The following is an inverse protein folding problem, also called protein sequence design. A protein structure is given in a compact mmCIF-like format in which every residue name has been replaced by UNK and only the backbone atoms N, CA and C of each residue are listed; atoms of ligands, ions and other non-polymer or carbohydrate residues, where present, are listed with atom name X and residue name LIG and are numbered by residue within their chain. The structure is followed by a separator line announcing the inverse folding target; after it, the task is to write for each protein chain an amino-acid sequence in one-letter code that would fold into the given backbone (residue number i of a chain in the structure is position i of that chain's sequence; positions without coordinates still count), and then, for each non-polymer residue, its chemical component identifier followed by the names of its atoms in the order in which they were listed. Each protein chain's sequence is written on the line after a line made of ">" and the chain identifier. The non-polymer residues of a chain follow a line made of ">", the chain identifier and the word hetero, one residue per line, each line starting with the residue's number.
data_IF_118176239494
#
_entry.id   IF_118176239494
#
_cell.length_a   1.000
_cell.length_b   1.000
_cell.length_c   1.000
_cell.angle_alpha   90.00
_cell.angle_beta   90.00
_cell.angle_gamma   90.00
#
_symmetry.space_group_name_H-M   'P 1'
#
loop_
_entity.id
_entity.type
_entity.pdbx_description
1 polymer ?
#
# COMPACT_ATOMS: atom_id res chain seq x y z
N UNK A 1 3.13 24.61 13.39
CA UNK A 1 3.65 25.08 12.16
C UNK A 1 4.89 26.05 12.75
N UNK A 2 4.68 26.84 13.67
CA UNK A 2 6.45 28.03 13.42
C UNK A 2 7.42 26.72 13.80
N UNK A 3 7.80 25.78 13.50
CA UNK A 3 8.82 25.31 13.43
C UNK A 3 9.43 24.71 11.81
N UNK A 4 8.13 24.92 10.75
CA UNK A 4 8.28 24.39 9.47
C UNK A 4 7.94 25.74 8.87
N UNK A 5 7.45 27.06 9.56
CA UNK A 5 7.37 28.21 8.48
C UNK A 5 8.37 28.63 7.90
N UNK A 6 8.36 28.74 6.33
CA UNK A 6 9.57 29.43 5.72
C UNK A 6 10.72 28.20 5.48
N UNK A 7 10.65 27.03 5.56
CA UNK A 7 11.05 26.38 4.95
C UNK A 7 10.68 25.63 4.01
N UNK A 8 11.42 25.12 2.81
CA UNK A 8 11.21 24.75 1.39
C UNK A 8 10.49 23.25 1.77
N UNK A 9 9.46 22.77 2.59
CA UNK A 9 9.58 21.35 2.65
C UNK A 9 7.76 21.31 2.40
N UNK A 10 7.78 20.60 1.22
CA UNK A 10 6.46 20.51 0.41
C UNK A 10 5.39 19.49 1.21
N UNK A 11 5.84 18.57 2.36
CA UNK A 11 4.94 17.55 2.78
C UNK A 11 5.23 16.91 3.93
N UNK A 12 4.67 15.83 5.02
CA UNK A 12 4.89 15.45 5.86
C UNK A 12 4.72 14.01 5.97
N UNK A 13 5.87 13.32 6.52
CA UNK A 13 5.54 11.79 6.73
C UNK A 13 5.01 11.48 8.25
N UNK A 14 3.63 11.49 8.55
CA UNK A 14 3.43 11.33 9.82
C UNK A 14 3.00 9.44 9.98
N UNK A 15 4.10 8.61 10.21
CA UNK A 15 3.41 7.31 10.01
C UNK A 15 2.57 6.94 11.40
N UNK A 16 2.21 7.10 12.16
CA UNK A 16 1.35 6.74 13.15
C UNK A 16 0.40 7.61 13.26
N UNK A 17 -0.05 9.15 12.92
CA UNK A 17 -0.97 10.14 13.49
C UNK A 17 -2.29 9.23 12.95
N UNK A 18 -2.01 8.86 11.45
CA UNK A 18 -3.61 8.42 10.92
C UNK A 18 -3.84 7.46 10.84
N UNK A 19 -3.11 6.25 11.92
CA UNK A 19 -3.77 4.85 12.00
C UNK A 19 -3.60 4.83 13.32
N UNK A 20 -2.45 5.23 13.87
CA UNK A 20 -2.80 4.77 15.58
C UNK A 20 -3.72 5.84 16.15
N UNK A 21 -4.71 5.02 17.16
CA UNK A 21 -5.60 5.77 17.84
C UNK A 21 -5.68 5.13 19.65
N UNK A 22 -5.18 5.95 19.89
CA UNK A 22 -4.61 5.69 21.27
C UNK A 22 -5.24 7.23 22.39
N UNK A 23 -5.61 6.76 23.46
CA UNK A 23 -5.84 7.25 24.19
C UNK A 23 -5.20 7.52 25.24
N UNK A 24 -4.94 8.47 26.37
CA UNK A 24 -4.08 8.69 27.85
C UNK A 24 -5.08 8.86 28.78
N UNK A 25 -5.28 7.78 29.92
CA UNK A 25 -5.71 8.08 30.65
C UNK A 25 -4.84 8.27 32.21
N UNK A 26 -4.16 8.81 31.82
CA UNK A 26 -2.95 9.69 33.28
C UNK A 26 -3.82 10.74 33.16
N UNK A 27 -3.65 11.20 35.18
CA UNK A 27 -5.02 11.97 35.53
C UNK A 27 -4.67 13.53 35.44
N UNK A 28 -3.32 13.44 34.88
CA UNK A 28 -3.09 14.85 34.83
C UNK A 28 -3.22 15.32 33.24
N UNK A 29 -3.19 14.01 32.33
CA UNK A 29 -3.44 14.54 30.78
C UNK A 29 -4.56 13.42 30.24
N UNK A 30 -5.47 13.45 30.96
CA UNK A 30 -6.56 12.49 30.02
C UNK A 30 -7.17 12.82 28.91
N UNK A 31 -6.86 11.94 28.01
CA UNK A 31 -7.68 11.98 26.87
C UNK A 31 -8.32 10.50 26.29
N UNK A 32 -9.42 11.15 25.69
CA UNK A 32 -10.26 9.79 25.04
C UNK A 32 -9.82 9.77 23.81
N UNK A 33 -10.14 8.04 23.52
CA UNK A 33 -10.19 7.65 21.84
C UNK A 33 -10.56 8.68 20.67
N UNK A 34 -11.79 9.47 21.54
CA UNK A 34 -12.50 10.13 20.17
C UNK A 34 -11.60 11.93 20.46
N UNK A 35 -11.16 12.35 21.44
CA UNK A 35 -10.38 13.60 21.39
C UNK A 35 -9.47 13.45 20.84
N UNK A 36 -9.21 11.72 21.09
CA UNK A 36 -7.21 11.88 20.23
C UNK A 36 -7.61 11.87 18.78
N UNK A 37 -8.85 11.02 18.25
CA UNK A 37 -9.37 11.32 16.35
C UNK A 37 -9.49 12.88 16.42
N UNK A 38 -10.31 13.52 16.97
CA UNK A 38 -10.76 14.98 16.75
C UNK A 38 -9.19 15.40 16.17
N UNK A 39 -8.21 15.09 17.60
CA UNK A 39 -7.17 15.87 17.57
C UNK A 39 -6.20 15.76 15.74
N UNK A 40 -6.42 14.88 16.04
CA UNK A 40 -5.70 14.01 14.63
C UNK A 40 -6.31 14.52 13.53
N UNK A 41 -8.14 14.58 13.19
CA UNK A 41 -8.94 15.10 12.11
C UNK A 41 -7.97 16.70 11.75
N UNK A 42 -8.27 17.15 13.31
CA UNK A 42 -7.71 18.82 13.07
C UNK A 42 -6.94 19.28 12.57
N UNK A 43 -5.27 17.93 13.20
CA UNK A 43 -4.08 18.42 12.55
C UNK A 43 -3.67 18.29 11.11
N UNK A 44 -3.82 16.97 10.79
CA UNK A 44 -4.26 16.65 9.37
C UNK A 44 -4.71 17.84 8.10
N UNK A 45 -6.15 17.83 8.63
CA UNK A 45 -6.78 19.40 8.00
C UNK A 45 -5.69 20.60 7.69
N UNK A 46 -5.74 20.95 8.84
CA UNK A 46 -4.67 22.13 9.35
C UNK A 46 -3.62 22.21 7.81
N UNK A 47 -3.19 20.63 8.50
CA UNK A 47 -1.46 20.79 7.35
C UNK A 47 -2.20 20.61 5.85
N UNK A 48 -2.76 20.01 5.96
CA UNK A 48 -3.42 19.70 3.83
C UNK A 48 -3.46 21.46 3.51
N UNK A 49 -4.52 22.31 4.81
CA UNK A 49 -5.10 22.86 4.29
C UNK A 49 -4.26 24.27 4.34
N UNK A 50 -2.74 24.46 5.05
CA UNK A 50 -1.95 24.75 4.20
C UNK A 50 -0.78 24.26 3.10
N UNK A 51 -1.43 23.15 2.13
CA UNK A 51 -0.98 22.82 0.95
C UNK A 51 -0.04 22.14 1.08
N UNK A 52 0.13 21.13 2.17
CA UNK A 52 1.36 20.03 2.70
C UNK A 52 0.35 19.14 1.85
N UNK A 53 1.30 17.82 1.20
CA UNK A 53 0.93 16.45 1.18
C UNK A 53 1.66 16.15 2.26
N UNK A 54 0.62 14.61 2.86
CA UNK A 54 0.90 14.12 3.72
C UNK A 54 0.69 12.50 4.02
N UNK A 55 1.70 12.00 4.14
CA UNK A 55 2.17 10.51 4.10
C UNK A 55 1.81 9.95 5.64
N UNK A 56 1.42 8.41 5.33
CA UNK A 56 1.17 8.08 6.79
C UNK A 56 1.17 6.33 6.90
N UNK A 57 1.69 6.13 7.51
CA UNK A 57 1.89 4.48 7.53
C UNK A 57 0.35 3.68 8.23
N UNK A 58 -0.34 3.36 7.11
CA UNK A 58 -1.84 2.60 7.30
C UNK A 58 -2.54 3.77 7.79
N UNK A 59 -3.79 4.09 7.40
CA UNK A 59 -4.91 5.02 7.69
C UNK A 59 -6.56 4.81 8.23
N UNK A 60 -7.10 4.97 9.15
CA UNK A 60 -8.04 5.27 9.47
C UNK A 60 -9.01 5.46 8.97
N UNK A 61 -10.43 5.34 8.76
CA UNK A 61 -11.33 5.76 7.90
C UNK A 61 -11.36 7.35 7.42
N UNK A 62 -11.57 7.83 8.92
CA UNK A 62 -11.80 8.82 9.10
C UNK A 62 -10.51 10.35 8.85
N UNK A 63 -8.98 9.65 8.40
CA UNK A 63 -8.41 10.60 8.05
C UNK A 63 -8.07 10.31 6.63
N UNK A 64 -8.58 9.43 5.68
CA UNK A 64 -8.24 9.44 4.34
C UNK A 64 -8.83 10.45 3.70
N UNK A 65 -9.55 11.99 3.59
CA UNK A 65 -9.63 12.79 3.35
C UNK A 65 -8.37 14.05 3.10
N UNK A 66 -7.99 13.50 4.56
CA UNK A 66 -6.54 14.67 4.57
C UNK A 66 -5.29 13.77 3.94
N UNK A 67 -5.12 12.64 3.99
CA UNK A 67 -4.16 11.74 3.15
C UNK A 67 -3.72 11.99 1.78
N UNK A 68 -2.65 12.52 1.41
CA UNK A 68 -2.21 11.93 0.00
C UNK A 68 -1.38 10.90 -0.24
N UNK A 69 -1.09 10.11 0.48
CA UNK A 69 -0.44 8.72 0.43
C UNK A 69 -0.88 8.10 2.13
N UNK A 70 -1.27 6.68 1.98
CA UNK A 70 -1.21 6.18 2.49
C UNK A 70 -0.75 4.24 2.50
N UNK A 71 0.59 4.48 3.18
CA UNK A 71 1.44 3.31 2.74
C UNK A 71 1.54 2.01 3.46
N UNK A 72 2.30 1.22 3.53
CA UNK A 72 1.96 -0.08 4.51
C UNK A 72 0.47 -0.86 4.40
N UNK A 73 -0.44 -0.33 3.72
CA UNK A 73 -1.47 -1.20 3.56
C UNK A 73 -1.41 -2.52 3.35
N UNK A 74 -1.95 -3.46 3.92
CA UNK A 74 -1.77 -4.87 3.80
C UNK A 74 -2.60 -5.00 2.89
N UNK A 75 -1.72 -6.45 1.58
CA UNK A 75 -2.79 -6.85 0.47
C UNK A 75 -3.34 -8.10 0.91
N UNK A 76 -3.20 -8.48 2.31
CA UNK A 76 -3.45 -9.96 2.79
C UNK A 76 -4.16 -9.84 3.69
N UNK A 77 -5.28 -10.87 3.77
CA UNK A 77 -6.04 -11.30 5.05
C UNK A 77 -5.34 -12.24 5.96
N UNK A 78 -5.53 -12.23 7.05
CA UNK A 78 -4.96 -13.14 8.26
C UNK A 78 -5.06 -14.70 7.85
N UNK A 79 -4.38 -15.33 7.45
CA UNK A 79 -4.15 -17.06 7.37
C UNK A 79 -4.84 -18.44 8.19
N UNK A 80 -6.03 -17.50 8.72
CA UNK A 80 -7.26 -18.26 9.24
C UNK A 80 -7.93 -19.51 8.43
N UNK A 81 -8.06 -20.94 9.59
CA UNK A 81 -8.49 -22.12 8.26
C UNK A 81 -9.85 -21.80 7.86
N UNK A 82 -10.70 -21.12 8.61
CA UNK A 82 -12.14 -20.27 8.24
C UNK A 82 -12.30 -19.59 7.18
N UNK A 83 -11.15 -19.06 6.71
CA UNK A 83 -11.14 -18.03 5.57
C UNK A 83 -11.26 -18.40 4.46
N UNK A 84 -12.16 -18.68 3.62
CA UNK A 84 -12.23 -19.48 2.12
C UNK A 84 -11.89 -18.65 1.25
N UNK A 85 -11.73 -17.14 1.29
CA UNK A 85 -11.51 -16.80 0.10
C UNK A 85 -11.02 -14.91 0.60
N UNK A 86 -9.80 -14.61 0.63
CA UNK A 86 -9.53 -13.17 0.35
C UNK A 86 -9.61 -12.03 -0.62
N UNK A 87 -10.49 -10.67 -0.66
CA UNK A 87 -10.76 -9.69 -1.20
C UNK A 87 -10.43 -8.33 -1.15
N UNK A 88 -9.28 -7.86 -1.97
CA UNK A 88 -8.93 -6.57 -1.35
C UNK A 88 -9.88 -5.43 -0.91
N UNK A 89 -10.90 -5.52 -0.34
CA UNK A 89 -11.62 -4.72 0.16
C UNK A 89 -11.37 -3.32 0.20
N UNK A 90 -10.37 -3.72 0.75
CA UNK A 90 -9.55 -1.69 1.46
C UNK A 90 -8.87 -1.40 0.26
N UNK A 91 -8.53 -1.94 -0.39
CA UNK A 91 -7.90 -1.42 -1.86
C UNK A 91 -9.14 -0.88 -2.49
N UNK A 92 -10.23 -1.90 -2.78
CA UNK A 92 -11.40 -1.25 -3.58
C UNK A 92 -11.71 -0.03 -2.85
N UNK A 93 -11.92 -0.16 -1.72
CA UNK A 93 -12.53 1.52 -0.86
C UNK A 93 -11.07 2.98 -1.82
N UNK A 94 -10.41 2.36 -1.43
CA UNK A 94 -8.45 3.31 -1.60
C UNK A 94 -8.72 4.23 -3.17
N UNK A 95 -8.77 2.85 -3.55
CA UNK A 95 -8.51 2.97 -5.41
C UNK A 95 -9.50 4.03 -5.59
N UNK A 96 -8.97 4.93 -6.59
CA UNK A 96 -9.37 6.39 -7.19
C UNK A 96 -9.74 7.42 -5.91
N UNK A 97 -9.50 7.13 -4.45
CA UNK A 97 -9.93 8.56 -3.53
C UNK A 97 -8.49 9.06 -2.46
N UNK A 98 -7.49 7.93 -2.41
CA UNK A 98 -5.60 7.72 -2.13
C UNK A 98 -5.01 7.76 -2.66
N UNK A 99 -3.71 7.76 -2.92
CA UNK A 99 -2.46 6.95 -3.43
C UNK A 99 -2.21 6.05 -2.21
N UNK A 100 -1.94 4.76 -2.34
CA UNK A 100 -1.53 4.05 -1.66
C UNK A 100 -0.45 2.78 -2.21
N UNK A 101 0.28 2.22 -0.79
CA UNK A 101 1.10 1.61 -1.17
C UNK A 101 1.32 0.42 0.00
N UNK A 102 1.30 -0.74 -0.53
CA UNK A 102 1.37 -1.90 -0.31
C UNK A 102 2.11 -2.16 1.11
N UNK A 103 2.35 -3.17 1.57
CA UNK A 103 3.08 -3.73 2.53
C UNK A 103 4.24 -3.52 1.96
N UNK A 104 5.60 -3.65 2.88
CA UNK A 104 6.88 -3.49 2.77
C UNK A 104 7.28 -4.94 1.80
N UNK A 105 8.46 -4.51 0.98
CA UNK A 105 8.71 -5.36 -0.28
C UNK A 105 9.81 -6.33 0.33
N UNK A 106 10.63 -5.21 1.66
CA UNK A 106 11.81 -6.12 2.51
C UNK A 106 11.75 -7.24 3.17
N UNK A 107 10.26 -7.63 3.45
CA UNK A 107 9.76 -8.71 4.05
C UNK A 107 9.01 -9.50 3.16
N UNK A 108 8.89 -9.55 1.98
CA UNK A 108 8.18 -10.53 0.90
C UNK A 108 8.99 -11.62 1.44
N UNK A 109 8.61 -12.81 1.27
CA UNK A 109 9.67 -13.99 1.22
C UNK A 109 9.51 -14.73 -0.62
N UNK A 110 8.57 -13.87 -1.62
CA UNK A 110 8.36 -13.82 -2.90
C UNK A 110 8.07 -12.88 -3.58
N UNK A 111 9.35 -12.56 -4.53
CA UNK A 111 8.64 -11.05 -4.98
C UNK A 111 8.06 -10.95 -6.19
N UNK A 112 7.86 -12.23 -6.67
CA UNK A 112 6.64 -12.74 -7.99
C UNK A 112 5.62 -12.38 -7.32
N UNK A 113 5.20 -13.46 -5.78
CA UNK A 113 4.01 -13.45 -5.80
C UNK A 113 3.56 -11.99 -4.68
N UNK A 114 4.60 -10.89 -4.43
CA UNK A 114 4.74 -9.48 -3.78
C UNK A 114 3.96 -8.57 -4.89
N UNK A 115 4.69 -8.86 -6.28
CA UNK A 115 4.30 -8.23 -7.27
C UNK A 115 2.81 -7.96 -8.17
N UNK A 116 2.12 -9.56 -7.94
CA UNK A 116 1.15 -10.15 -8.77
C UNK A 116 0.02 -9.29 -7.88
N UNK A 117 0.66 -9.56 -6.37
CA UNK A 117 -0.39 -8.80 -5.48
C UNK A 117 -0.68 -7.20 -5.20
N UNK A 118 0.46 -6.80 -5.69
CA UNK A 118 0.63 -5.73 -5.86
C UNK A 118 -0.29 -5.28 -6.85
N UNK A 119 -0.26 -5.52 -8.36
CA UNK A 119 -1.20 -5.60 -9.20
C UNK A 119 -2.50 -5.96 -9.10
N UNK A 120 -2.91 -7.22 -8.19
CA UNK A 120 -4.24 -7.30 -7.81
C UNK A 120 -4.90 -6.58 -7.01
N UNK A 121 -4.12 -5.45 -6.45
CA UNK A 121 -4.66 -4.99 -5.38
C UNK A 121 -4.58 -3.38 -5.47
N UNK A 122 -3.82 -2.80 -6.96
CA UNK A 122 -3.60 -1.72 -7.59
C UNK A 122 -2.89 -0.96 -6.46
N UNK A 123 -2.15 -1.22 -5.68
CA UNK A 123 -1.15 -0.85 -5.01
C UNK A 123 0.27 -0.48 -5.29
N UNK A 124 0.69 0.61 -4.97
CA UNK A 124 2.20 0.87 -5.34
C UNK A 124 3.29 0.03 -4.68
N UNK A 125 4.49 0.07 -5.15
CA UNK A 125 5.25 -0.61 -4.13
C UNK A 125 5.85 -0.05 -3.17
N UNK A 126 6.15 -0.35 -1.79
CA UNK A 126 6.77 0.46 -0.89
C UNK A 126 7.88 -0.35 -0.07
N UNK A 127 9.25 0.03 0.30
CA UNK A 127 9.75 -0.06 0.93
C UNK A 127 10.63 0.47 2.29
N UNK A 128 11.63 0.17 2.76
CA UNK A 128 12.41 1.30 3.21
C UNK A 128 14.09 0.54 2.86
N UNK A 129 14.84 2.06 2.72
CA UNK A 129 15.98 1.33 2.40
C UNK A 129 17.02 1.98 3.33
N UNK A 130 18.41 1.32 3.40
CA UNK A 130 19.91 2.40 4.26
C UNK A 130 21.01 1.82 3.17
N UNK A 131 21.94 3.15 3.34
CA UNK A 131 22.67 2.75 2.39
C UNK A 131 23.98 1.65 3.06
N UNK A 132 24.26 1.92 4.32
CA UNK A 132 24.77 0.83 5.26
C UNK A 132 24.56 -0.42 5.16
N UNK A 133 25.45 -1.09 5.60
CA UNK A 133 25.27 -2.90 5.87
C UNK A 133 23.99 -3.11 7.07
N UNK A 134 23.21 -3.57 7.15
CA UNK A 134 22.30 -4.18 8.15
C UNK A 134 23.05 -4.53 9.00
N UNK A 135 24.11 -5.30 9.37
CA UNK A 135 24.74 -5.31 10.61
C UNK A 135 25.20 -4.24 10.94
N UNK A 136 25.07 -3.13 11.10
CA UNK A 136 25.04 -1.79 11.65
C UNK A 136 24.34 -1.79 12.70
N UNK A 137 22.74 -1.93 12.15
CA UNK A 137 22.02 -2.16 12.91
C UNK A 137 21.68 -3.15 14.43
N UNK A 138 22.86 -3.93 13.95
CA UNK A 138 22.52 -5.31 14.91
C UNK A 138 22.76 -4.33 16.57
N UNK A 139 21.67 -4.48 17.49
CA UNK A 139 21.89 -3.98 18.93
C UNK A 139 21.53 -2.79 19.08
N UNK A 140 21.15 -2.25 18.22
CA UNK A 140 20.29 -0.78 17.84
C UNK A 140 19.00 -0.92 18.05
N UNK A 141 18.11 0.23 18.40
CA UNK A 141 16.60 0.52 18.08
C UNK A 141 16.11 0.20 16.84
N UNK A 142 16.93 0.00 15.97
CA UNK A 142 16.68 -0.52 14.23
C UNK A 142 17.06 -1.59 13.98
N UNK A 143 16.95 -2.70 14.80
CA UNK A 143 17.59 -3.93 14.28
C UNK A 143 16.74 -4.60 13.66
N UNK A 144 15.41 -4.17 13.53
CA UNK A 144 14.20 -4.53 12.86
C UNK A 144 14.31 -4.09 11.49
N UNK A 145 14.65 -3.50 11.21
CA UNK A 145 15.55 -3.33 9.68
C UNK A 145 16.24 -4.19 9.08
N UNK A 146 16.07 -5.77 9.26
CA UNK A 146 17.03 -6.30 8.92
C UNK A 146 17.48 -6.63 7.46
N UNK A 147 16.24 -6.44 6.70
CA UNK A 147 16.65 -6.24 5.24
C UNK A 147 16.46 -4.72 4.36
N UNK A 148 17.14 -4.05 4.62
CA UNK A 148 17.03 -2.81 4.31
C UNK A 148 18.04 -2.43 3.31
N UNK A 149 19.45 -2.71 3.61
CA UNK A 149 20.32 -2.46 2.73
C UNK A 149 20.24 -2.32 1.26
N UNK A 150 20.32 -1.31 0.33
CA UNK A 150 19.88 -0.58 -0.34
C UNK A 150 20.92 -1.70 -1.54
N UNK A 151 21.91 -1.97 -1.78
CA UNK A 151 22.57 -2.48 -2.39
C UNK A 151 21.98 -4.26 -2.58
N UNK A 152 21.69 -4.68 -1.51
CA UNK A 152 20.74 -5.88 -1.59
C UNK A 152 19.47 -5.61 -2.05
N UNK A 153 18.82 -4.84 -2.15
CA UNK A 153 17.00 -4.56 -2.46
C UNK A 153 17.27 -3.78 -3.92
N UNK A 154 18.43 -2.87 -4.35
CA UNK A 154 18.39 -2.50 -5.37
C UNK A 154 17.37 -3.63 -6.59
N UNK A 155 18.32 -4.48 -6.75
CA UNK A 155 17.89 -5.54 -8.29
C UNK A 155 16.45 -5.78 -8.12
N UNK A 156 15.51 -6.30 -6.39
CA UNK A 156 14.68 -6.63 -6.20
C UNK A 156 13.31 -5.70 -6.45
N UNK A 157 13.65 -4.44 -6.46
CA UNK A 157 13.24 -2.58 -6.62
C UNK A 157 13.11 -2.81 -7.69
N UNK A 158 13.99 -2.65 -8.79
CA UNK A 158 14.17 -2.54 -9.92
C UNK A 158 13.18 -3.68 -10.83
N UNK A 159 13.31 -4.57 -10.93
CA UNK A 159 12.49 -5.84 -11.45
C UNK A 159 11.23 -6.00 -10.86
N UNK A 160 10.31 -5.50 -9.52
CA UNK A 160 9.13 -5.11 -9.35
C UNK A 160 8.87 -4.23 -9.79
N UNK A 161 9.23 -3.16 -9.60
CA UNK A 161 8.75 -1.61 -10.12
C UNK A 161 8.78 -1.62 -11.31
N UNK A 162 9.97 -2.13 -12.27
CA UNK A 162 9.93 -2.40 -13.72
C UNK A 162 8.24 -2.69 -14.42
N UNK A 163 8.21 -4.28 -13.87
CA UNK A 163 6.69 -4.91 -13.51
C UNK A 163 5.49 -4.32 -13.45
N UNK A 164 5.66 -3.91 -12.37
CA UNK A 164 4.25 -3.19 -11.49
C UNK A 164 3.55 -1.75 -12.42
N UNK A 165 4.99 -1.09 -12.86
CA UNK A 165 4.66 -0.24 -13.70
C UNK A 165 3.68 -0.38 -15.13
N UNK A 166 4.15 -1.64 -15.54
CA UNK A 166 3.89 -1.50 -16.97
C UNK A 166 2.33 -1.99 -16.70
N UNK A 167 2.27 -2.96 -15.65
CA UNK A 167 0.84 -3.27 -15.08
C UNK A 167 -0.10 -2.31 -14.71
N UNK A 168 0.38 -1.53 -13.97
CA UNK A 168 -0.70 -0.37 -13.26
C UNK A 168 -0.61 1.01 -14.02
N UNK A 169 0.45 0.93 -14.73
CA UNK A 169 0.16 2.42 -15.70
C UNK A 169 -1.05 2.46 -16.16
N UNK A 170 -2.14 1.83 -16.96
CA UNK A 170 -3.44 2.17 -17.67
C UNK A 170 -4.41 1.84 -16.77
N UNK A 171 -4.55 1.89 -15.38
CA UNK A 171 -5.63 2.09 -14.35
C UNK A 171 -4.79 2.57 -13.39
N UNK A 172 -3.97 3.41 -13.49
CA UNK A 172 -3.50 3.98 -12.04
C UNK A 172 -4.30 4.89 -11.94
N UNK A 173 -4.89 5.62 -10.50
CA UNK A 173 -6.04 6.50 -10.22
C UNK A 173 -7.10 6.26 -10.41
N UNK A 174 -8.05 5.20 -11.12
CA UNK A 174 -8.79 4.59 -11.77
C UNK A 174 -10.04 3.48 -10.43
N UNK A 175 -10.72 4.05 -9.99
CA UNK A 175 -11.45 3.44 -8.49
C UNK A 175 -11.75 1.86 -9.24
N UNK A 176 -11.16 0.53 -8.38
CA UNK A 176 -11.39 -0.62 -8.64
C UNK A 176 -12.94 -0.35 -8.23
N UNK A 177 -13.85 -1.41 -9.72
CA UNK A 177 -15.45 -1.18 -9.70
C UNK A 177 -15.62 -2.87 -9.40
N UNK A 178 -14.78 -3.72 -9.43
CA UNK A 178 -14.73 -4.94 -9.09
C UNK A 178 -13.69 -6.09 -9.29
N UNK A 179 -13.88 -7.00 -8.13
CA UNK A 179 -12.80 -8.30 -8.27
C UNK A 179 -13.70 -9.20 -8.46
N UNK A 180 -13.03 -9.94 -9.46
CA UNK A 180 -13.60 -11.64 -10.03
C UNK A 180 -13.17 -12.62 -9.34
N UNK A 181 -13.02 -13.83 -9.18
CA UNK A 181 -12.76 -15.34 -9.15
C UNK A 181 -12.93 -15.42 -10.61
N UNK A 182 -11.64 -15.71 -11.56
CA UNK A 182 -12.10 -16.90 -12.87
C UNK A 182 -11.79 -18.05 -12.30
N UNK A 183 -10.72 -18.70 -11.85
CA UNK A 183 -11.07 -19.91 -11.06
C UNK A 183 -9.61 -19.99 -10.31
N UNK A 184 -9.63 -20.89 -9.74
CA UNK A 184 -8.76 -21.05 -8.55
C UNK A 184 -6.76 -20.52 -9.12
N UNK A 185 -6.72 -19.78 -8.49
CA UNK A 185 -4.99 -19.01 -8.81
C UNK A 185 -5.54 -17.71 -9.94
N UNK A 186 -6.72 -17.64 -10.31
CA UNK A 186 -6.95 -16.75 -11.62
C UNK A 186 -8.01 -15.35 -10.75
N UNK A 187 -7.52 -14.38 -10.85
CA UNK A 187 -8.33 -13.38 -10.58
C UNK A 187 -8.40 -12.27 -11.32
N UNK A 188 -9.26 -11.67 -11.60
CA UNK A 188 -10.15 -10.03 -12.63
C UNK A 188 -10.01 -8.80 -11.12
N UNK A 189 -9.49 -7.90 -12.55
CA UNK A 189 -9.75 -6.51 -11.42
C UNK A 189 -10.38 -5.58 -12.38
N UNK A 190 -11.12 -5.09 -12.16
CA UNK A 190 -11.89 -4.20 -13.12
C UNK A 190 -11.81 -2.40 -12.25
N UNK A 191 -11.52 -1.75 -14.02
CA UNK A 191 -11.64 -0.55 -13.06
C UNK A 191 -13.00 0.47 -13.96
N UNK A 192 -13.19 1.80 -13.10
CA UNK A 192 -13.77 2.74 -13.59
C UNK A 192 -13.79 3.37 -15.06
N UNK A 193 -12.73 3.42 -15.50
CA UNK A 193 -12.02 3.24 -16.67
C UNK A 193 -12.22 3.00 -17.76
N UNK A 194 -12.58 1.02 -17.59
CA UNK A 194 -13.54 0.72 -18.65
C UNK A 194 -11.94 -0.27 -18.78
N UNK A 195 -11.17 -0.65 -18.03
CA UNK A 195 -9.90 -1.19 -18.21
C UNK A 195 -9.97 -2.47 -16.89
N UNK A 196 -9.18 -3.55 -17.53
CA UNK A 196 -8.93 -4.37 -16.18
C UNK A 196 -8.05 -4.97 -16.44
N UNK A 197 -7.67 -5.78 -15.22
CA UNK A 197 -6.04 -6.81 -15.23
C UNK A 197 -7.35 -8.05 -15.06
N UNK A 198 -6.14 -9.24 -15.77
CA UNK A 198 -6.04 -10.86 -15.49
C UNK A 198 -4.99 -11.00 -14.73
N UNK A 199 -4.86 -11.61 -13.50
CA UNK A 199 -3.78 -12.07 -12.59
C UNK A 199 -3.54 -13.91 -12.64
N UNK A 200 -2.55 -14.10 -12.86
CA UNK A 200 -2.45 -15.97 -12.74
C UNK A 200 -1.43 -16.14 -11.43
N UNK A 201 -1.58 -16.55 -10.64
CA UNK A 201 -1.20 -17.14 -9.63
C UNK A 201 -0.13 -18.48 -9.87
N UNK A 202 -0.50 -19.19 -10.78
CA UNK A 202 -0.31 -20.41 -11.01
C UNK A 202 1.02 -20.77 -12.03
N UNK A 203 1.61 -22.04 -11.48
CA UNK A 203 2.53 -22.33 -12.25
C UNK A 203 3.02 -22.40 -13.70
N UNK A 204 1.43 -22.43 -14.63
CA UNK A 204 1.71 -22.58 -15.88
C UNK A 204 0.79 -21.31 -16.30
N UNK A 205 0.85 -21.42 -17.76
CA UNK A 205 -0.13 -20.50 -18.40
C UNK A 205 -1.42 -21.03 -18.32
N UNK A 206 -2.76 -20.18 -18.59
CA UNK A 206 -4.02 -19.65 -18.58
C UNK A 206 -4.72 -19.26 -19.62
N UNK A 207 -5.21 -19.99 -20.41
CA UNK A 207 -5.94 -19.14 -21.89
C UNK A 207 -6.96 -18.88 -20.85
N UNK A 208 -7.90 -17.70 -21.50
CA UNK A 208 -8.57 -17.37 -21.77
C UNK A 208 -9.31 -16.71 -22.62
N UNK A 209 -10.48 -16.41 -22.95
CA UNK A 209 -11.27 -15.59 -24.21
C UNK A 209 -10.37 -14.26 -24.44
N UNK A 210 -9.62 -13.71 -23.24
CA UNK A 210 -8.84 -12.46 -23.89
C UNK A 210 -7.53 -12.78 -23.95
N UNK A 211 -7.11 -13.74 -24.24
CA UNK A 211 -5.60 -14.41 -24.38
C UNK A 211 -5.16 -15.53 -23.53
N UNK A 212 -3.86 -15.60 -23.74
CA UNK A 212 -2.91 -16.56 -23.21
C UNK A 212 -2.14 -15.60 -21.73
N UNK A 213 -2.85 -16.03 -20.84
CA UNK A 213 -1.99 -15.30 -19.09
C UNK A 213 -0.82 -15.87 -18.99
N UNK A 214 0.39 -16.09 -19.27
CA UNK A 214 1.67 -16.63 -18.78
C UNK A 214 1.76 -17.42 -17.09
N UNK A 215 2.08 -18.01 -16.90
CA UNK A 215 2.22 -18.38 -15.48
C UNK A 215 3.44 -17.59 -14.35
N UNK A 216 2.86 -17.40 -13.11
CA UNK A 216 2.88 -15.98 -12.54
C UNK A 216 2.81 -14.97 -13.39
N UNK A 217 1.61 -14.38 -14.02
CA UNK A 217 1.92 -13.27 -14.84
C UNK A 217 0.39 -12.21 -14.53
N UNK A 218 0.20 -11.81 -15.92
CA UNK A 218 -1.05 -10.92 -15.88
C UNK A 218 -0.96 -10.44 -16.93
N UNK A 219 -2.17 -9.65 -17.60
CA UNK A 219 -2.96 -9.66 -18.91
C UNK A 219 -3.82 -8.28 -18.80
N UNK A 220 -3.30 -7.49 -19.25
CA UNK A 220 -4.03 -5.82 -19.53
C UNK A 220 -5.31 -6.87 -20.31
N UNK A 221 -6.74 -6.06 -19.56
CA UNK A 221 -8.12 -6.19 -20.59
C UNK A 221 -9.03 -4.94 -20.54
N UNK A 222 -9.95 -5.05 -21.48
CA UNK A 222 -10.88 -4.14 -21.54
C UNK A 222 -11.96 -4.48 -20.29
N UNK A 223 -12.43 -3.74 -19.80
CA UNK A 223 -13.25 -3.59 -18.31
C UNK A 223 -14.69 -4.18 -19.13
N UNK A 224 -15.72 -4.94 -17.66
CA UNK A 224 -16.74 -5.74 -17.74
C UNK A 224 -17.65 -4.78 -16.67
#
# INVERSE_FOLDING_TARGET
>A
MKAVKGKAFTGFSLPYLASDLAGNFDKNNYLTRNQAKDYSEELLKKLRDEGYELMSGGANAYTLPYLSYAVNISMEANSHPLIDRSIPFVQMVLSGVVKYGAGVLNTAADDSYYLLKCIETGSAMYFTAIYEDNSKLKGTNYSDFYNASFGQLEKRIEHVGKQLSAALKPVYGSAITKHTLLSDGVVRVDYANGKGIIVNYNQSNVTTEAGVIPAVGWLHVEGR
#
